data_IF_986326733037
#
_entry.id   IF_986326733037
#
_cell.length_a   1.000
_cell.length_b   1.000
_cell.length_c   1.000
_cell.angle_alpha   90.00
_cell.angle_beta   90.00
_cell.angle_gamma   90.00
#
_symmetry.space_group_name_H-M   'P 1'
#
loop_
_entity.id
_entity.type
_entity.pdbx_description
1 polymer ?
#
# COMPACT_ATOMS: atom_id res chain seq x y z
N UNK A 1 -14.07 0.80 2.82
CA UNK A 1 -13.39 1.30 3.63
C UNK A 1 -12.06 0.69 3.24
N UNK A 2 -11.54 1.87 2.63
CA UNK A 2 -10.17 1.49 1.51
C UNK A 2 -8.82 1.60 2.84
N UNK A 3 -8.76 0.41 2.95
CA UNK A 3 -7.36 0.16 3.42
C UNK A 3 -5.95 -0.17 2.92
N UNK A 4 -5.33 0.46 2.89
CA UNK A 4 -3.18 0.28 2.02
C UNK A 4 -2.81 -0.34 2.98
N UNK A 5 -2.62 -1.95 3.74
CA UNK A 5 -2.04 -2.30 4.42
C UNK A 5 -0.55 -2.80 4.00
N UNK A 6 0.47 -2.27 4.80
CA UNK A 6 1.78 -2.72 4.17
C UNK A 6 2.71 -3.71 5.57
N UNK A 7 3.01 -5.17 5.01
CA UNK A 7 3.79 -5.60 6.29
C UNK A 7 5.21 -5.89 5.45
N UNK A 8 5.94 -5.58 6.32
CA UNK A 8 7.25 -5.28 5.88
C UNK A 8 7.98 -6.14 7.23
N UNK A 9 9.67 -6.16 6.15
CA UNK A 9 10.26 -6.96 7.57
C UNK A 9 11.30 -5.18 7.83
N UNK A 10 11.39 -5.42 9.28
CA UNK A 10 11.69 -4.35 10.10
C UNK A 10 13.12 -3.84 9.61
N UNK A 11 13.95 -4.56 9.03
CA UNK A 11 15.28 -3.80 8.89
C UNK A 11 15.13 -2.76 7.81
N UNK A 12 13.86 -2.82 7.08
CA UNK A 12 13.54 -1.69 5.69
C UNK A 12 13.47 -0.29 6.22
N UNK A 13 13.37 -0.08 7.58
CA UNK A 13 13.21 1.11 8.70
C UNK A 13 14.70 2.29 8.08
N UNK A 14 15.58 0.74 7.80
CA UNK A 14 17.18 1.54 8.10
C UNK A 14 17.43 2.27 6.74
N UNK A 15 16.75 2.18 5.43
CA UNK A 15 16.77 2.42 4.45
C UNK A 15 15.53 3.58 3.65
N UNK A 16 14.46 3.24 4.46
CA UNK A 16 13.51 3.92 3.74
C UNK A 16 12.54 4.51 5.09
N UNK A 17 12.08 5.87 4.81
CA UNK A 17 11.41 6.62 6.03
C UNK A 17 9.56 6.01 5.25
N UNK A 18 9.21 4.80 5.79
CA UNK A 18 7.94 4.16 5.56
C UNK A 18 6.61 5.05 5.92
N UNK A 19 6.96 6.42 6.73
CA UNK A 19 5.74 7.43 7.25
C UNK A 19 5.90 8.30 5.97
N UNK A 20 6.86 8.56 5.07
CA UNK A 20 6.89 9.19 3.71
C UNK A 20 6.09 8.23 2.91
N UNK A 21 6.50 7.22 3.09
CA UNK A 21 5.94 5.88 1.92
C UNK A 21 4.37 5.73 2.10
N UNK A 22 3.98 5.86 3.35
CA UNK A 22 2.58 5.92 3.87
C UNK A 22 1.44 7.00 3.42
N UNK A 23 2.53 8.14 3.76
CA UNK A 23 1.91 9.25 2.68
C UNK A 23 1.88 9.65 1.34
N UNK A 24 2.75 9.47 0.66
CA UNK A 24 2.64 9.11 -0.71
C UNK A 24 1.92 8.10 -1.10
N UNK A 25 1.58 7.21 -0.85
CA UNK A 25 0.66 5.85 -1.17
C UNK A 25 -0.82 6.73 -0.79
N UNK A 26 -0.95 7.40 0.62
CA UNK A 26 -2.38 7.76 0.63
C UNK A 26 -2.67 8.79 -0.34
N UNK A 27 -2.10 9.57 -0.89
CA UNK A 27 -1.98 10.31 -2.01
C UNK A 27 -2.31 10.17 -3.17
N UNK A 28 -1.33 9.03 -3.84
CA UNK A 28 -2.14 7.95 -5.39
C UNK A 28 -3.54 7.77 -4.85
N UNK A 29 -3.60 7.34 -3.78
CA UNK A 29 -5.40 6.60 -3.55
C UNK A 29 -6.19 7.85 -3.92
N UNK A 30 -6.06 9.31 -3.44
CA UNK A 30 -6.66 10.26 -3.51
C UNK A 30 -6.78 10.57 -4.96
N UNK A 31 -6.05 9.99 -5.94
CA UNK A 31 -5.95 10.55 -7.12
C UNK A 31 -6.98 10.10 -7.91
N UNK A 32 -7.01 8.80 -7.72
CA UNK A 32 -7.51 7.67 -8.79
C UNK A 32 -9.30 8.47 -8.56
N UNK A 33 -9.36 7.84 -10.35
CA UNK A 33 -10.94 8.43 -10.82
C UNK A 33 -11.89 7.14 -11.47
N UNK A 34 -13.30 7.27 -10.69
CA UNK A 34 -13.51 6.36 -11.60
C UNK A 34 -13.98 7.19 -13.06
N UNK A 35 -14.83 5.71 -13.73
CA UNK A 35 -15.10 6.64 -15.62
C UNK A 35 -16.50 7.58 -15.84
N UNK A 36 -16.26 8.28 -14.73
CA UNK A 36 -17.55 9.50 -14.31
C UNK A 36 -16.28 10.26 -13.74
N UNK A 37 -15.19 10.47 -13.52
CA UNK A 37 -14.55 11.28 -13.18
C UNK A 37 -14.53 11.69 -11.70
N UNK A 38 -15.10 10.60 -10.59
CA UNK A 38 -15.65 10.98 -9.58
C UNK A 38 -14.10 10.02 -8.68
N UNK A 39 -14.02 10.54 -7.62
CA UNK A 39 -13.00 10.06 -6.75
C UNK A 39 -13.42 8.58 -5.70
N UNK A 40 -12.34 7.62 -6.40
CA UNK A 40 -12.82 6.61 -6.25
C UNK A 40 -12.53 6.27 -4.49
N UNK A 41 -11.56 6.36 -3.90
CA UNK A 41 -11.28 6.75 -2.40
C UNK A 41 -11.59 7.47 -1.36
N UNK A 42 -12.75 7.77 -0.33
CA UNK A 42 -12.99 9.03 -0.03
C UNK A 42 -11.57 9.32 0.60
N UNK A 43 -11.98 11.22 1.18
CA UNK A 43 -10.57 11.12 1.75
C UNK A 43 -10.44 10.98 3.11
N UNK A 44 -11.70 11.18 4.07
CA UNK A 44 -12.00 10.88 4.97
C UNK A 44 -11.83 9.10 5.64
N UNK A 45 -11.97 8.34 4.46
CA UNK A 45 -12.20 6.91 4.56
C UNK A 45 -10.68 6.32 3.87
N UNK A 46 -9.87 6.92 3.42
CA UNK A 46 -8.51 6.69 3.19
C UNK A 46 -7.65 6.51 3.99
N UNK A 47 -6.64 5.03 4.24
CA UNK A 47 -5.83 4.92 5.34
C UNK A 47 -4.96 4.16 4.42
N UNK A 48 -3.43 4.41 5.15
CA UNK A 48 -2.46 3.61 4.74
C UNK A 48 -1.54 3.37 5.88
N UNK A 49 -1.10 2.63 6.17
CA UNK A 49 -1.12 1.53 7.40
C UNK A 49 0.51 0.56 6.75
N UNK A 50 1.37 0.82 7.97
CA UNK A 50 2.16 0.12 7.80
C UNK A 50 2.85 -0.36 8.82
N UNK A 51 2.81 -2.06 9.10
CA UNK A 51 3.69 -2.82 10.54
C UNK A 51 4.96 -3.74 9.99
N UNK A 52 5.73 -2.98 10.96
CA UNK A 52 7.09 -3.90 10.52
C UNK A 52 7.11 -5.16 11.23
N UNK A 53 7.74 -5.76 10.94
CA UNK A 53 8.00 -7.46 11.36
C UNK A 53 9.28 -7.19 12.09
N UNK A 54 9.09 -7.62 13.42
CA UNK A 54 10.48 -7.70 14.04
C UNK A 54 10.92 -8.86 14.04
N UNK A 55 10.55 -9.79 13.90
CA UNK A 55 11.20 -11.16 13.43
C UNK A 55 10.71 -12.13 11.69
N UNK A 56 11.29 -12.37 11.38
CA UNK A 56 11.22 -12.56 9.58
C UNK A 56 12.31 -13.51 9.20
N UNK A 57 12.05 -14.61 8.14
CA UNK A 57 12.76 -15.23 7.57
C UNK A 57 11.98 -15.20 6.00
N UNK A 58 13.53 -14.41 5.26
CA UNK A 58 12.92 -14.35 3.64
C UNK A 58 13.87 -15.24 2.86
N UNK A 59 13.56 -15.82 2.52
CA UNK A 59 13.92 -16.54 1.44
C UNK A 59 14.87 -18.06 2.02
N UNK A 60 16.12 -17.78 1.04
CA UNK A 60 17.68 -18.56 1.66
C UNK A 60 18.32 -18.35 2.77
N UNK A 61 17.43 -16.98 3.20
CA UNK A 61 18.55 -16.70 4.34
C UNK A 61 19.86 -15.39 4.15
N UNK A 62 19.57 -15.23 2.42
CA UNK A 62 20.97 -14.56 1.99
C UNK A 62 22.32 -15.36 1.83
N UNK A 63 22.02 -16.61 1.17
CA UNK A 63 23.06 -17.38 0.91
C UNK A 63 22.96 -16.87 -0.75
N UNK A 64 22.77 -17.30 -1.73
CA UNK A 64 22.48 -16.71 -3.05
C UNK A 64 23.34 -15.34 -3.08
N UNK A 65 22.61 -14.06 -1.78
CA UNK A 65 23.45 -12.83 -2.29
C UNK A 65 24.61 -12.90 -1.80
N UNK A 66 25.25 -13.72 -0.74
CA UNK A 66 26.19 -14.03 -0.52
C UNK A 66 27.58 -14.83 -1.52
N UNK A 67 26.28 -15.55 -1.85
CA UNK A 67 27.75 -16.20 -3.22
C UNK A 67 27.56 -15.72 -4.66
N UNK A 68 26.67 -14.29 -4.60
CA UNK A 68 26.93 -13.42 -5.51
C UNK A 68 27.88 -12.36 -5.09
N UNK A 69 28.23 -12.25 -4.14
CA UNK A 69 29.59 -11.26 -3.26
C UNK A 69 28.72 -10.06 -3.21
N UNK A 70 27.40 -10.43 -2.79
CA UNK A 70 26.25 -8.93 -2.03
C UNK A 70 26.33 -9.65 -0.44
N UNK A 71 25.52 -8.35 -0.03
CA UNK A 71 24.81 -8.19 1.29
C UNK A 71 24.09 -9.85 1.03
N UNK A 72 23.54 -10.33 2.22
CA UNK A 72 22.54 -11.67 2.08
C UNK A 72 21.41 -11.10 3.63
N UNK A 73 21.78 -9.66 3.65
CA UNK A 73 20.64 -8.62 4.40
C UNK A 73 18.91 -8.11 3.32
N UNK A 74 18.59 -9.38 3.01
CA UNK A 74 17.20 -9.30 2.45
C UNK A 74 16.42 -8.62 3.37
N UNK A 75 15.19 -7.83 2.40
CA UNK A 75 14.15 -7.20 2.45
C UNK A 75 12.90 -7.85 2.07
N UNK A 76 11.68 -7.96 2.38
CA UNK A 76 10.46 -7.48 1.51
C UNK A 76 9.11 -6.68 2.92
N UNK A 77 8.64 -6.63 1.62
CA UNK A 77 7.24 -5.56 1.48
C UNK A 77 5.96 -6.20 0.81
N UNK A 78 4.83 -6.41 1.61
CA UNK A 78 3.72 -6.80 0.96
C UNK A 78 2.70 -5.62 1.52
N UNK A 79 1.88 -5.45 0.43
CA UNK A 79 1.06 -4.03 0.19
C UNK A 79 -0.03 -4.32 -0.12
N UNK A 80 -1.17 -4.41 0.29
CA UNK A 80 -2.58 -5.08 0.25
C UNK A 80 -3.29 -4.02 0.62
N UNK A 81 -4.37 -3.70 -0.82
CA UNK A 81 -5.11 -2.96 -0.59
C UNK A 81 -6.43 -3.33 -0.97
N UNK A 82 -7.48 -3.25 0.84
CA UNK A 82 -8.61 -3.57 0.66
C UNK A 82 -9.76 -2.53 0.24
N UNK A 83 -10.57 -2.64 -1.30
CA UNK A 83 -11.56 -2.33 -1.53
C UNK A 83 -12.98 -2.64 -1.20
N UNK A 84 -13.98 -1.84 -1.18
CA UNK A 84 -15.22 -2.21 -0.92
C UNK A 84 -15.79 -2.60 -2.83
N UNK A 85 -16.97 -3.47 -2.68
CA UNK A 85 -17.71 -3.78 -3.99
C UNK A 85 -17.93 -2.74 -4.44
N UNK A 86 -18.61 -2.91 -5.47
CA UNK A 86 -19.62 -2.40 -6.45
C UNK A 86 -18.51 -1.19 -7.31
N UNK A 87 -17.42 -1.09 -7.66
CA UNK A 87 -16.36 -0.70 -8.97
C UNK A 87 -16.10 -1.83 -9.64
N UNK A 88 -16.40 -1.06 -10.88
CA UNK A 88 -16.18 -2.21 -12.51
C UNK A 88 -14.60 -2.45 -11.92
N UNK A 89 -14.28 -3.49 -13.12
CA UNK A 89 -12.67 -4.18 -13.11
C UNK A 89 -12.02 -3.04 -13.76
N UNK A 90 -12.43 -2.55 -14.79
CA UNK A 90 -11.47 -1.51 -15.22
C UNK A 90 -11.23 0.31 -14.20
N UNK A 91 -12.48 0.32 -13.23
CA UNK A 91 -11.49 0.86 -12.03
C UNK A 91 -11.41 0.36 -11.00
N UNK A 92 -11.07 -1.05 -10.77
CA UNK A 92 -10.19 -1.58 -9.98
C UNK A 92 -8.95 -1.71 -10.60
N UNK A 93 -8.51 -2.20 -11.84
CA UNK A 93 -6.93 -2.07 -12.65
C UNK A 93 -6.71 -0.63 -12.88
N UNK A 94 -7.58 0.51 -12.77
CA UNK A 94 -6.94 2.02 -13.14
C UNK A 94 -6.22 2.25 -11.31
N UNK A 95 -7.18 1.83 -10.43
CA UNK A 95 -6.52 2.16 -9.01
C UNK A 95 -5.23 1.09 -8.75
N UNK A 96 -5.17 0.08 -9.31
CA UNK A 96 -4.27 -0.72 -9.17
C UNK A 96 -2.82 -0.43 -9.65
N UNK A 97 -2.81 0.25 -11.10
CA UNK A 97 -1.83 0.48 -11.78
C UNK A 97 -1.35 1.61 -11.00
N UNK A 98 -2.04 2.69 -10.67
CA UNK A 98 -1.87 4.16 -10.05
C UNK A 98 -1.08 3.94 -8.83
N UNK A 99 -1.50 3.13 -8.49
CA UNK A 99 -1.12 2.86 -6.83
C UNK A 99 0.30 2.06 -7.07
N UNK A 100 0.35 1.01 -8.01
CA UNK A 100 1.20 0.20 -8.07
C UNK A 100 2.93 1.19 -8.81
N UNK A 101 2.28 2.11 -9.51
CA UNK A 101 3.16 3.58 -10.28
C UNK A 101 4.40 4.29 -9.05
N UNK A 102 2.84 4.32 -7.96
CA UNK A 102 3.79 5.49 -6.95
C UNK A 102 4.39 4.45 -5.55
N UNK A 103 4.01 3.34 -5.90
CA UNK A 103 4.47 2.16 -5.00
C UNK A 103 5.97 1.99 -5.92
N UNK A 104 6.07 2.20 -6.76
CA UNK A 104 7.86 2.05 -7.09
C UNK A 104 8.56 2.80 -7.46
N UNK A 105 7.89 4.03 -7.58
CA UNK A 105 8.44 5.06 -7.08
C UNK A 105 8.76 5.40 -6.01
N UNK A 106 8.29 5.08 -4.80
CA UNK A 106 8.53 5.69 -3.77
C UNK A 106 9.55 4.47 -2.94
N UNK A 107 9.37 3.57 -3.35
CA UNK A 107 10.18 2.36 -3.00
C UNK A 107 11.08 2.05 -4.08
N UNK A 108 11.82 3.07 -5.22
CA UNK A 108 13.07 2.57 -5.97
C UNK A 108 14.11 2.84 -4.84
N UNK A 109 14.36 3.59 -3.85
CA UNK A 109 15.36 3.92 -3.23
C UNK A 109 16.13 2.50 -2.17
N UNK A 110 14.99 1.68 -1.90
CA UNK A 110 15.10 0.54 -1.38
C UNK A 110 16.11 -0.54 -2.57
N UNK A 111 15.08 -0.30 -4.12
CA UNK A 111 15.58 -1.17 -4.60
C UNK A 111 17.06 -1.20 -5.55
N UNK A 112 17.40 -0.33 -5.01
CA UNK A 112 18.85 0.27 -5.48
C UNK A 112 19.87 0.27 -4.11
N UNK A 113 19.32 -0.15 -3.33
CA UNK A 113 20.56 -0.27 -1.83
C UNK A 113 20.43 -1.71 -1.35
N UNK A 114 19.24 -2.52 -1.98
CA UNK A 114 19.73 -4.06 -1.20
C UNK A 114 18.25 -4.90 -2.22
N UNK A 115 18.34 -6.08 -2.39
CA UNK A 115 17.54 -7.03 -2.41
C UNK A 115 16.47 -7.27 -1.43
N UNK A 116 15.47 -6.99 -1.95
CA UNK A 116 14.12 -7.02 -1.46
C UNK A 116 13.01 -7.09 -2.41
N UNK A 117 12.13 -8.32 -1.86
CA UNK A 117 10.84 -8.88 -2.45
C UNK A 117 10.11 -7.93 -2.22
N UNK A 118 9.11 -7.56 -3.06
CA UNK A 118 8.13 -6.42 -3.20
C UNK A 118 6.66 -7.17 -3.96
N UNK A 119 5.13 -7.00 -3.16
CA UNK A 119 4.25 -7.27 -3.54
C UNK A 119 3.04 -6.58 -3.09
N UNK A 120 2.12 -5.99 -4.47
CA UNK A 120 0.93 -5.46 -4.24
C UNK A 120 0.16 -6.04 -4.84
N UNK A 121 -1.47 -6.11 -4.02
CA UNK A 121 -2.74 -7.12 -4.31
C UNK A 121 -3.63 -5.96 -3.72
N UNK A 122 -4.67 -6.14 -4.93
CA UNK A 122 -5.65 -6.00 -4.45
C UNK A 122 -7.49 -7.09 -4.11
N UNK A 123 -7.71 -6.66 -2.91
CA UNK A 123 -9.02 -7.48 -2.41
C UNK A 123 -9.90 -6.58 -2.46
N UNK A 124 -11.17 -7.05 -3.39
CA UNK A 124 -12.34 -6.57 -3.20
C UNK A 124 -13.28 -7.05 -1.87
N UNK A 125 -13.73 -6.44 -1.17
CA UNK A 125 -14.68 -7.02 0.20
C UNK A 125 -15.78 -8.02 -0.36
N UNK A 126 -15.46 -8.97 0.36
CA UNK A 126 -17.14 -10.05 0.74
C UNK A 126 -17.69 -9.79 1.77
N UNK A 127 -17.27 -8.58 2.58
CA UNK A 127 -18.29 -8.03 3.87
C UNK A 127 -20.00 -8.98 4.28
N UNK A 128 -19.91 -9.40 4.91
CA UNK A 128 -20.94 -10.21 5.62
C UNK A 128 -21.76 -9.12 6.64
N UNK A 129 -21.17 -7.73 7.00
CA UNK A 129 -21.20 -7.07 7.55
C UNK A 129 -19.75 -5.58 7.58
N UNK A 130 -20.97 -4.14 7.85
CA UNK A 130 -20.09 -3.55 7.55
C UNK A 130 -20.77 -2.05 7.90
N UNK A 131 -20.55 -1.89 9.59
CA UNK A 131 -20.87 -0.84 10.15
C UNK A 131 -19.48 0.40 9.93
N UNK A 132 -19.74 1.54 9.94
CA UNK A 132 -19.27 2.79 9.92
C UNK A 132 -19.77 4.09 10.88
N UNK A 133 -19.09 4.02 11.85
CA UNK A 133 -19.45 4.50 13.07
C UNK A 133 -18.43 6.04 13.85
N UNK A 134 -17.79 6.51 12.86
CA UNK A 134 -16.26 7.30 13.26
C UNK A 134 -16.73 8.88 12.93
N UNK A 135 -16.50 9.58 13.47
CA UNK A 135 -16.51 10.95 13.17
C UNK A 135 -15.73 11.72 12.05
N UNK A 136 -14.28 11.15 11.76
CA UNK A 136 -13.69 11.57 11.05
C UNK A 136 -14.49 11.73 9.77
N UNK A 137 -15.38 11.44 9.42
CA UNK A 137 -16.01 11.37 7.68
C UNK A 137 -16.43 12.72 7.40
N UNK A 138 -17.34 13.34 9.50
CA UNK A 138 -17.88 14.27 8.54
C UNK A 138 -17.14 15.77 8.20
N UNK A 139 -15.70 15.62 8.84
CA UNK A 139 -14.65 16.61 8.14
C UNK A 139 -14.91 16.77 6.95
N UNK A 140 -14.92 16.26 6.17
CA UNK A 140 -14.87 15.55 4.62
C UNK A 140 -16.06 15.90 3.95
N UNK A 141 -17.47 16.05 4.59
CA UNK A 141 -18.56 16.43 3.94
C UNK A 141 -18.60 17.86 3.68
N UNK A 142 -18.25 18.52 2.53
CA UNK A 142 -18.53 20.26 1.79
C UNK A 142 -19.99 19.48 1.68
N UNK A 143 -20.74 20.36 2.29
CA UNK A 143 -21.80 21.35 2.01
C UNK A 143 -23.27 20.31 1.52
N UNK A 144 -24.08 20.00 2.49
CA UNK A 144 -24.96 20.20 2.53
C UNK A 144 -25.74 21.11 3.50
N UNK A 145 -25.31 22.40 3.25
CA UNK A 145 -25.87 23.88 4.07
C UNK A 145 -26.97 24.69 2.90
#
# INVERSE_FOLDING_TARGET
MPHLVILYSGNLDRDLDMGAVCRGLADAMLTVRDDEGRQVFPTGGTRVLAYPAPHYAIADGGQAGRDAGESGDYGFAYLNLRMGRGRSEAVQRRAGETIAQAARALLAPLLQQRRVGLTFQIDVGAEVYDAKFGNLHALFQKGEK
#
